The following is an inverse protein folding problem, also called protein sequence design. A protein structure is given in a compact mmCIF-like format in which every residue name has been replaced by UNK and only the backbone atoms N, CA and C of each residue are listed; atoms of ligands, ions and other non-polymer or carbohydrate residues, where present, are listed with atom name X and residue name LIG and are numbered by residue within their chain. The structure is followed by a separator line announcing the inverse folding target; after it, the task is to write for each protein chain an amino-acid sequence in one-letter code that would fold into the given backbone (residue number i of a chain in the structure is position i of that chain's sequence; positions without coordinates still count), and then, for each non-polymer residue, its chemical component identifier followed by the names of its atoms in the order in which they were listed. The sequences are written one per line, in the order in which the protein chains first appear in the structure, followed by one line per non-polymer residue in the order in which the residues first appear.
data_IF_079425533738
#
_entry.id   IF_079425533738
#
_cell.length_a   1.000
_cell.length_b   1.000
_cell.length_c   1.000
_cell.angle_alpha   90.00
_cell.angle_beta   90.00
_cell.angle_gamma   90.00
#
_symmetry.space_group_name_H-M   'P 1'
#
loop_
_entity.id
_entity.type
_entity.pdbx_description
1 polymer ?
#
# COMPACT_ATOMS: atom_id res chain seq x y z
N UNK A 1 -7.36 -7.02 -6.58
CA UNK A 1 -6.05 -6.26 -7.38
C UNK A 1 -5.11 -7.38 -6.91
N UNK A 2 -4.26 -7.46 -7.90
CA UNK A 2 -2.96 -8.34 -7.29
C UNK A 2 -2.32 -7.25 -6.58
N UNK A 3 -1.75 -8.25 -5.70
CA UNK A 3 -0.76 -7.56 -4.41
C UNK A 3 -1.14 -8.49 -3.56
N UNK A 4 -0.07 -8.03 -1.88
CA UNK A 4 -0.63 -8.71 -1.04
C UNK A 4 -1.42 -7.97 0.05
N UNK A 5 -2.47 -9.36 0.29
CA UNK A 5 -3.21 -9.17 1.35
C UNK A 5 -2.56 -9.86 2.94
N UNK A 6 -2.89 -9.45 3.92
CA UNK A 6 -1.99 -10.09 5.01
C UNK A 6 -2.93 -9.70 6.42
N UNK A 7 -2.90 -10.29 7.53
CA UNK A 7 -3.16 -9.96 8.85
C UNK A 7 -1.65 -9.17 9.44
N UNK A 8 -2.45 -8.17 10.54
CA UNK A 8 -1.48 -7.92 11.38
C UNK A 8 -1.82 -7.15 13.11
N UNK A 9 -1.33 -7.17 13.71
CA UNK A 9 -1.74 -7.02 14.71
C UNK A 9 -0.92 -5.31 15.12
N UNK A 10 0.45 -5.03 13.94
CA UNK A 10 0.96 -3.64 13.76
C UNK A 10 -0.15 -2.71 13.81
N UNK A 11 -1.49 -2.74 13.45
CA UNK A 11 -2.42 -1.15 12.71
C UNK A 11 -3.62 -1.70 13.16
N UNK A 12 -4.02 -0.46 13.54
CA UNK A 12 -5.29 -0.65 13.70
C UNK A 12 -6.38 0.21 13.10
N UNK A 13 -7.77 0.41 13.10
CA UNK A 13 -8.60 0.59 12.27
C UNK A 13 -9.08 2.32 13.16
N UNK A 14 -8.40 3.26 12.46
CA UNK A 14 -8.40 4.51 13.17
C UNK A 14 -10.33 4.69 13.10
N UNK A 15 -11.13 5.56 14.09
CA UNK A 15 -12.27 6.23 14.03
C UNK A 15 -11.96 7.29 13.12
N UNK A 16 -13.00 7.71 12.00
CA UNK A 16 -12.82 8.90 11.18
C UNK A 16 -13.30 9.77 12.41
N UNK A 17 -12.78 11.25 11.87
CA UNK A 17 -13.12 12.43 12.33
C UNK A 17 -14.33 12.79 13.26
N UNK A 18 -15.76 12.12 12.61
CA UNK A 18 -17.21 11.78 13.42
C UNK A 18 -17.38 10.71 13.86
N UNK A 19 -16.33 9.26 14.29
CA UNK A 19 -16.91 8.48 14.72
C UNK A 19 -17.38 7.39 13.64
N UNK A 20 -17.22 7.71 12.54
CA UNK A 20 -17.24 6.94 11.48
C UNK A 20 -16.46 6.39 10.68
N UNK A 21 -16.42 4.97 10.28
CA UNK A 21 -14.95 4.84 9.34
C UNK A 21 -15.36 5.07 8.43
N UNK A 22 -14.63 6.49 7.99
CA UNK A 22 -14.38 6.55 6.66
C UNK A 22 -13.18 5.49 5.79
N UNK A 23 -13.75 4.90 4.68
CA UNK A 23 -12.53 3.93 4.02
C UNK A 23 -10.96 4.88 3.91
N UNK A 24 -10.99 5.68 3.27
CA UNK A 24 -9.85 6.90 3.38
C UNK A 24 -9.00 7.06 4.99
N UNK A 25 -9.73 6.87 5.68
CA UNK A 25 -8.79 6.85 7.28
C UNK A 25 -7.95 5.58 7.59
N UNK A 26 -9.05 4.35 6.89
CA UNK A 26 -8.00 3.44 7.38
C UNK A 26 -6.65 3.13 6.74
N UNK A 27 -5.89 2.19 7.33
CA UNK A 27 -4.64 2.04 6.90
C UNK A 27 -3.45 3.05 6.52
N UNK A 28 -4.14 4.59 7.76
CA UNK A 28 -3.06 5.65 7.62
C UNK A 28 -1.60 4.72 8.63
N UNK A 29 -1.96 4.05 9.67
CA UNK A 29 -0.46 3.67 10.48
C UNK A 29 0.29 2.25 9.20
N UNK A 30 -0.42 2.07 8.33
CA UNK A 30 0.05 0.66 7.37
C UNK A 30 0.88 1.71 6.46
N UNK A 31 0.40 2.76 5.86
CA UNK A 31 1.25 3.60 4.91
C UNK A 31 2.44 4.18 5.54
N UNK A 32 2.00 4.39 7.03
CA UNK A 32 3.53 5.24 7.86
C UNK A 32 4.25 4.35 8.40
N UNK A 33 3.87 2.82 8.28
CA UNK A 33 5.15 2.07 8.37
C UNK A 33 5.94 1.92 7.81
N UNK A 34 5.07 1.06 6.09
CA UNK A 34 5.47 1.09 5.15
C UNK A 34 6.63 1.83 4.30
N UNK A 35 6.08 2.88 4.25
CA UNK A 35 6.84 4.53 3.79
C UNK A 35 8.69 4.29 5.08
N UNK A 36 8.58 4.23 5.84
CA UNK A 36 9.82 3.89 6.48
C UNK A 36 10.29 2.94 6.21
N UNK A 37 9.66 1.80 5.91
CA UNK A 37 10.62 0.71 5.49
C UNK A 37 11.42 0.50 4.33
N UNK A 38 10.63 1.51 3.40
CA UNK A 38 11.02 1.63 2.03
C UNK A 38 11.73 2.67 1.85
N UNK A 39 11.98 3.56 2.53
CA UNK A 39 13.00 4.65 2.54
C UNK A 39 13.95 3.87 3.15
N UNK A 40 14.18 3.34 4.34
CA UNK A 40 15.59 2.56 4.34
C UNK A 40 15.78 1.83 3.43
N UNK A 41 15.45 1.06 2.44
CA UNK A 41 15.71 0.17 1.20
C UNK A 41 16.49 1.30 0.18
N UNK A 42 16.29 2.50 0.44
CA UNK A 42 16.82 3.85 -0.28
C UNK A 42 15.90 4.09 -1.37
N UNK A 43 14.52 4.28 -1.08
CA UNK A 43 13.51 4.85 -1.68
C UNK A 43 13.18 6.02 -1.47
N UNK A 44 12.91 7.20 -2.43
CA UNK A 44 12.47 8.57 -2.01
C UNK A 44 11.44 8.48 -2.09
N UNK A 45 10.41 8.09 -0.85
CA UNK A 45 8.94 8.09 -0.92
C UNK A 45 8.62 9.67 -0.47
N UNK A 46 7.52 10.28 -1.39
CA UNK A 46 7.07 11.65 -1.00
C UNK A 46 6.47 11.79 0.15
N UNK A 47 5.38 12.62 0.98
CA UNK A 47 4.30 12.95 1.89
C UNK A 47 3.48 11.57 1.64
N UNK A 48 2.76 11.24 2.73
CA UNK A 48 1.76 10.02 2.23
C UNK A 48 0.77 10.86 1.77
N UNK A 49 -0.06 10.43 0.67
CA UNK A 49 -1.27 10.89 0.07
C UNK A 49 -2.78 10.43 0.32
N UNK A 50 -3.21 10.93 1.08
CA UNK A 50 -4.80 10.23 0.90
C UNK A 50 -5.61 10.09 -0.41
N UNK A 51 -6.34 9.04 -0.29
CA UNK A 51 -6.71 8.93 -1.95
C UNK A 51 -8.50 8.68 -0.90
N UNK A 52 -9.69 8.21 -1.73
CA UNK A 52 -10.98 7.66 -1.46
C UNK A 52 -10.84 6.29 -1.20
N UNK A 53 -9.84 5.36 -1.58
CA UNK A 53 -9.41 4.04 -1.34
C UNK A 53 -8.41 3.82 -0.28
N UNK A 54 -7.92 4.93 0.44
CA UNK A 54 -6.81 4.43 1.41
C UNK A 54 -5.35 5.67 0.80
N UNK A 55 -4.46 5.32 1.29
CA UNK A 55 -3.09 6.12 0.81
C UNK A 55 -2.60 5.03 -0.11
N UNK A 56 -1.93 6.36 -0.88
CA UNK A 56 -0.89 6.28 -1.63
C UNK A 56 0.52 6.78 -1.35
N UNK A 57 1.49 5.97 -1.58
CA UNK A 57 2.74 6.20 -1.13
C UNK A 57 3.74 6.59 -2.48
N UNK A 58 3.75 7.87 -3.25
CA UNK A 58 4.74 7.47 -4.86
C UNK A 58 5.87 7.88 -4.30
N UNK A 59 6.67 7.41 -5.21
CA UNK A 59 8.00 6.37 -5.15
C UNK A 59 9.28 7.20 -5.95
N UNK A 60 8.32 7.59 -7.18
CA UNK A 60 8.97 8.69 -8.24
C UNK A 60 7.86 8.90 -9.19
N UNK A 61 8.05 10.10 -10.07
CA UNK A 61 7.07 10.55 -10.88
C UNK A 61 8.01 10.82 -12.25
N UNK A 62 8.98 10.20 -12.43
CA UNK A 62 9.88 10.40 -13.76
C UNK A 62 11.00 9.26 -14.01
N UNK A 63 10.91 8.49 -14.80
CA UNK A 63 10.38 8.92 -16.24
C UNK A 63 8.72 8.23 -16.14
N UNK A 64 8.57 7.76 -15.05
CA UNK A 64 6.99 7.27 -15.02
C UNK A 64 6.78 7.68 -13.58
N UNK A 65 5.54 7.37 -13.15
CA UNK A 65 4.99 7.24 -11.83
C UNK A 65 5.47 5.63 -11.08
N UNK A 66 5.98 5.73 -9.99
CA UNK A 66 5.90 4.71 -9.48
C UNK A 66 5.37 4.28 -7.86
N UNK A 67 4.47 3.64 -7.91
CA UNK A 67 3.98 4.28 -5.98
C UNK A 67 3.37 2.77 -5.71
N UNK A 68 3.11 2.88 -4.30
CA UNK A 68 2.27 1.73 -3.52
C UNK A 68 1.43 2.01 -3.21
N UNK A 69 0.12 1.50 -2.94
CA UNK A 69 -1.05 1.68 -2.59
C UNK A 69 -1.02 0.72 -1.05
N UNK A 70 -1.89 1.43 -0.08
CA UNK A 70 -2.12 1.08 1.02
C UNK A 70 -3.71 1.06 1.41
N UNK A 71 -4.23 -0.17 1.83
CA UNK A 71 -5.34 0.04 1.95
C UNK A 71 -6.11 -1.16 3.18
N UNK A 72 -7.32 -2.16 2.87
CA UNK A 72 -8.06 -2.65 3.59
C UNK A 72 -9.28 -3.43 2.74
N UNK A 73 -9.62 -4.69 3.41
CA UNK A 73 -10.76 -5.28 3.01
C UNK A 73 -11.96 -4.44 3.73
N UNK A 74 -12.79 -4.03 3.18
CA UNK A 74 -13.70 -3.30 4.05
C UNK A 74 -14.92 -4.22 4.49
N UNK A 75 -15.02 -5.88 3.88
CA UNK A 75 -15.54 -6.76 4.43
C UNK A 75 -14.96 -7.25 5.50
N UNK A 76 -13.49 -6.94 6.15
CA UNK A 76 -13.13 -7.39 7.40
C UNK A 76 -13.84 -6.32 8.27
N UNK A 77 -14.10 -5.24 8.57
CA UNK A 77 -14.71 -4.53 9.70
C UNK A 77 -15.80 -5.03 10.02
N UNK A 78 -16.15 -6.03 11.13
CA UNK A 78 -17.18 -6.28 11.62
C UNK A 78 -17.87 -5.23 12.66
N UNK A 79 -19.20 -5.42 12.56
CA UNK A 79 -19.65 -4.00 13.17
C UNK A 79 -19.17 -4.02 14.74
N UNK A 80 -18.54 -4.39 15.22
CA UNK A 80 -17.40 -4.53 15.96
C UNK A 80 -15.76 -3.73 15.44
N UNK A 81 -15.65 -2.84 15.04
CA UNK A 81 -13.90 -2.58 14.78
C UNK A 81 -13.21 -2.56 15.50
N UNK A 82 -13.14 -3.06 17.23
CA UNK A 82 -12.07 -3.61 17.68
C UNK A 82 -12.26 -5.00 17.80
N UNK A 83 -12.84 -5.57 17.31
CA UNK A 83 -12.57 -7.49 17.49
C UNK A 83 -12.72 -7.89 15.94
N UNK A 84 -12.31 -7.53 15.15
CA UNK A 84 -12.36 -7.98 13.37
C UNK A 84 -11.43 -7.97 13.15
N UNK A 85 -10.87 -9.46 12.88
CA UNK A 85 -9.99 -9.43 11.77
C UNK A 85 -9.69 -8.83 10.90
N UNK A 86 -8.79 -7.68 10.46
CA UNK A 86 -8.72 -6.83 9.55
C UNK A 86 -7.80 -7.10 8.66
N UNK A 87 -8.70 -7.86 7.01
CA UNK A 87 -7.29 -7.67 6.23
C UNK A 87 -7.24 -6.66 5.55
N UNK A 88 -5.44 -6.44 5.94
CA UNK A 88 -4.82 -5.45 5.32
C UNK A 88 -4.49 -5.63 3.72
N UNK A 89 -4.33 -4.95 2.70
CA UNK A 89 -3.50 -4.87 1.08
C UNK A 89 -2.98 -3.90 0.80
N UNK A 90 -1.61 -4.16 0.29
CA UNK A 90 -0.52 -3.25 -0.35
C UNK A 90 -0.11 -4.15 -1.53
N UNK A 91 -0.12 -2.96 -2.47
CA UNK A 91 0.30 -3.14 -3.99
C UNK A 91 1.07 -2.31 -4.80
N UNK A 92 2.21 -2.66 -5.43
CA UNK A 92 2.65 -1.95 -6.24
C UNK A 92 2.29 -1.44 -7.46
N UNK A 93 2.64 -0.44 -8.18
CA UNK A 93 1.93 0.45 -9.36
C UNK A 93 2.77 1.00 -10.08
N UNK A 94 2.89 1.17 -10.99
CA UNK A 94 3.99 1.68 -12.24
C UNK A 94 2.75 2.17 -13.25
N UNK A 95 2.48 3.18 -13.59
CA UNK A 95 2.05 4.27 -14.45
C UNK A 95 2.54 5.04 -15.32
N UNK A 96 2.53 4.82 -16.67
CA UNK A 96 2.82 5.70 -17.79
C UNK A 96 2.27 6.40 -18.33
N UNK A 97 2.55 8.10 -18.04
CA UNK A 97 2.21 9.11 -18.70
C UNK A 97 1.51 9.18 -20.00
N UNK A 98 0.18 9.42 -20.35
CA UNK A 98 -0.13 9.39 -21.60
C UNK A 98 0.27 9.64 -22.73
N UNK A 99 1.01 11.04 -22.71
CA UNK A 99 1.96 11.41 -23.38
C UNK A 99 3.49 11.16 -23.56
N UNK A 100 3.82 10.23 -22.91
CA UNK A 100 5.44 9.37 -22.63
C UNK A 100 5.34 8.21 -23.65
N UNK A 101 3.89 7.62 -23.92
CA UNK A 101 3.45 6.63 -24.65
C UNK A 101 3.70 6.68 -26.23
N UNK A 102 4.13 7.90 -26.38
CA UNK A 102 4.00 8.16 -27.82
C UNK A 102 5.36 8.41 -28.52
N UNK A 103 6.21 8.78 -27.15
CA UNK A 103 7.48 8.52 -27.60
C UNK A 103 8.87 7.70 -27.31
N UNK A 104 8.14 6.64 -27.48
CA UNK A 104 8.90 5.06 -27.04
C UNK A 104 8.48 4.84 -25.22
N UNK A 105 8.20 3.48 -25.03
CA UNK A 105 7.84 3.24 -23.82
C UNK A 105 9.18 2.78 -23.05
N UNK A 106 9.17 3.80 -21.98
CA UNK A 106 10.43 3.16 -21.05
C UNK A 106 9.69 1.85 -19.92
N UNK A 107 11.38 0.86 -20.25
CA UNK A 107 10.73 -0.23 -19.70
C UNK A 107 10.79 0.33 -17.60
N UNK A 108 9.34 -0.14 -17.63
CA UNK A 108 8.73 0.09 -16.39
C UNK A 108 9.06 -1.52 -15.96
N UNK A 109 9.08 -2.47 -16.19
CA UNK A 109 9.02 -4.49 -16.00
C UNK A 109 10.28 -4.33 -14.28
N UNK A 110 11.38 -4.11 -14.87
CA UNK A 110 12.69 -4.10 -13.58
C UNK A 110 12.29 -3.43 -12.44
N UNK A 111 11.38 -2.21 -12.77
CA UNK A 111 11.24 -0.98 -11.83
C UNK A 111 9.95 -1.71 -10.77
N UNK A 112 9.26 -2.37 -11.80
CA UNK A 112 8.03 -2.76 -10.53
C UNK A 112 8.03 -3.69 -10.07
N UNK A 113 9.14 -4.75 -11.07
CA UNK A 113 9.23 -6.07 -10.43
C UNK A 113 10.37 -5.84 -9.05
N UNK A 114 11.21 -5.00 -8.82
CA UNK A 114 11.55 -4.65 -7.95
C UNK A 114 11.43 -4.17 -6.68
N UNK A 115 10.67 -3.02 -6.95
CA UNK A 115 9.30 -2.57 -5.77
C UNK A 115 8.68 -3.88 -5.20
N UNK A 116 7.82 -4.88 -6.32
CA UNK A 116 7.31 -5.88 -5.80
C UNK A 116 7.86 -6.61 -4.87
N UNK A 117 9.20 -6.98 -5.07
CA UNK A 117 10.07 -8.03 -4.94
C UNK A 117 10.34 -7.24 -3.47
N UNK A 118 10.74 -5.83 -3.00
CA UNK A 118 10.93 -4.90 -1.99
C UNK A 118 9.72 -4.84 -0.72
N UNK A 119 8.20 -5.45 -1.35
CA UNK A 119 7.50 -5.50 -0.84
C UNK A 119 6.77 -7.27 0.08
N UNK A 120 7.41 -7.61 -0.76
CA UNK A 120 7.36 -8.84 -0.77
C UNK A 120 8.26 -9.41 0.94
N UNK A 121 9.65 -9.09 0.79
CA UNK A 121 10.61 -8.81 1.57
C UNK A 121 10.62 -8.21 2.45
N UNK A 122 9.93 -7.00 3.25
CA UNK A 122 9.79 -6.29 3.63
C UNK A 122 8.07 -6.49 4.44
N UNK A 123 7.41 -7.52 3.94
CA UNK A 123 6.26 -7.87 4.61
C UNK A 123 6.51 -9.62 5.03
N UNK A 124 7.23 -10.69 4.91
CA UNK A 124 7.68 -11.78 4.86
C UNK A 124 8.31 -11.76 5.82
N UNK A 125 9.35 -10.62 6.19
CA UNK A 125 10.11 -10.35 7.03
C UNK A 125 9.65 -9.79 8.54
N UNK A 126 8.81 -9.80 8.68
CA UNK A 126 8.10 -8.76 10.00
C UNK A 126 7.20 -9.48 10.48
N UNK A 127 7.36 -10.55 11.79
CA UNK A 127 7.10 -11.57 12.66
C UNK A 127 5.33 -11.21 13.11
N UNK A 128 4.55 -9.59 12.97
CA UNK A 128 3.61 -9.16 13.37
C UNK A 128 2.98 -9.54 12.12
N UNK A 129 3.12 -10.16 11.02
CA UNK A 129 2.34 -9.61 9.51
C UNK A 129 2.28 -11.66 8.97
N UNK A 130 1.17 -11.96 9.08
CA UNK A 130 0.98 -13.12 8.43
C UNK A 130 0.09 -13.07 6.92
N UNK A 131 0.87 -12.92 5.77
CA UNK A 131 0.56 -13.27 4.31
C UNK A 131 -0.77 -14.35 4.63
N UNK A 132 -1.61 -13.65 3.40
CA UNK A 132 -2.82 -14.33 3.49
C UNK A 132 -2.25 -14.83 1.29
N UNK A 133 -2.85 -16.39 1.55
CA UNK A 133 -2.64 -17.57 0.30
C UNK A 133 -4.13 -17.29 -0.12
N UNK A 134 -3.47 -15.85 -1.02
CA UNK A 134 -5.38 -15.71 -2.23
C UNK A 134 -5.58 -16.80 -3.35
N UNK A 135 -6.22 -18.00 -3.41
CA UNK A 135 -6.32 -18.89 -4.32
C UNK A 135 -6.48 -17.88 -5.78
#
# INVERSE_FOLDING_TARGET
MDGYWFTSSLFLVEPGRDGEVNPGSCGRQLAAWLKKKLEWRGYNVEPIITEDWGYCLMLSRDPFLLWVGCGYAEDSVADDPTNGEITWHCFSVVEIPFIKRLFGKPDTSAALSRLDADLWAILSAEPAITLEMIP
#
